data_IF_984369818688
#
_entry.id   IF_984369818688
#
_cell.length_a   1.000
_cell.length_b   1.000
_cell.length_c   1.000
_cell.angle_alpha   90.00
_cell.angle_beta   90.00
_cell.angle_gamma   90.00
#
_symmetry.space_group_name_H-M   'P 1'
#
loop_
_entity.id
_entity.type
_entity.pdbx_description
1 polymer ?
#
# COMPACT_ATOMS: atom_id res chain seq x y z
N UNK A 1 -47.41 40.02 -14.78
CA UNK A 1 -47.39 38.69 -14.63
C UNK A 1 -46.83 37.68 -16.15
N UNK A 2 -45.82 36.96 -15.59
CA UNK A 2 -45.78 36.43 -17.55
C UNK A 2 -46.74 35.42 -16.97
N UNK A 3 -47.29 35.18 -18.10
CA UNK A 3 -48.50 33.65 -18.18
C UNK A 3 -48.28 32.86 -18.94
N UNK A 4 -48.31 31.59 -18.57
CA UNK A 4 -48.02 30.07 -18.44
C UNK A 4 -47.44 30.13 -19.84
N UNK A 5 -48.11 30.64 -20.86
CA UNK A 5 -48.46 29.99 -22.14
C UNK A 5 -46.93 30.69 -22.85
N UNK A 6 -46.52 32.16 -21.89
CA UNK A 6 -45.13 32.91 -22.73
C UNK A 6 -44.16 31.91 -22.42
N UNK A 7 -44.20 31.66 -20.80
CA UNK A 7 -42.99 30.44 -20.46
C UNK A 7 -42.89 29.60 -21.51
N UNK A 8 -43.74 29.11 -21.70
CA UNK A 8 -44.02 27.60 -22.77
C UNK A 8 -43.31 28.22 -23.96
N UNK A 9 -43.56 29.07 -24.43
CA UNK A 9 -43.17 29.63 -25.83
C UNK A 9 -41.77 30.13 -25.87
N UNK A 10 -41.31 30.84 -24.41
CA UNK A 10 -39.73 30.71 -24.75
C UNK A 10 -39.06 29.77 -24.19
N UNK A 11 -39.60 29.15 -23.67
CA UNK A 11 -38.49 27.43 -23.42
C UNK A 11 -38.95 26.37 -24.90
N UNK A 12 -39.42 27.09 -25.49
CA UNK A 12 -39.39 26.29 -27.12
C UNK A 12 -40.50 25.19 -27.04
N UNK A 13 -41.11 24.89 -25.92
CA UNK A 13 -41.90 23.85 -25.57
C UNK A 13 -43.25 24.07 -26.06
N UNK A 14 -44.04 25.01 -26.63
CA UNK A 14 -45.52 25.78 -27.25
C UNK A 14 -45.98 24.45 -27.98
N UNK A 15 -44.97 24.08 -28.84
CA UNK A 15 -44.97 23.36 -30.07
C UNK A 15 -44.58 21.95 -30.56
N UNK A 16 -45.09 21.09 -31.13
CA UNK A 16 -44.84 19.50 -30.75
C UNK A 16 -43.29 19.59 -32.54
N UNK A 17 -42.29 18.79 -32.39
CA UNK A 17 -41.29 19.08 -33.04
C UNK A 17 -42.05 18.86 -34.89
N UNK A 18 -41.87 19.51 -35.54
CA UNK A 18 -42.35 19.52 -37.25
C UNK A 18 -41.40 18.07 -37.63
N UNK A 19 -42.05 17.74 -38.54
CA UNK A 19 -41.47 16.15 -38.87
C UNK A 19 -40.15 15.79 -39.22
N UNK A 20 -39.90 17.30 -40.07
CA UNK A 20 -38.26 17.59 -40.31
C UNK A 20 -37.24 17.66 -39.17
N UNK A 21 -37.67 17.98 -37.94
CA UNK A 21 -36.79 18.38 -37.05
C UNK A 21 -36.87 16.40 -35.87
N UNK A 22 -37.96 15.96 -36.26
CA UNK A 22 -38.06 14.48 -35.95
C UNK A 22 -36.86 13.69 -36.71
N UNK A 23 -37.15 13.45 -38.48
CA UNK A 23 -36.00 13.07 -38.93
C UNK A 23 -35.14 13.26 -38.85
N UNK A 24 -34.64 14.83 -38.88
CA UNK A 24 -33.26 14.99 -38.55
C UNK A 24 -32.65 14.63 -37.37
N UNK A 25 -33.57 14.38 -36.05
CA UNK A 25 -33.09 14.05 -34.90
C UNK A 25 -32.69 12.26 -34.95
N UNK A 26 -33.75 11.81 -35.59
CA UNK A 26 -33.59 10.04 -35.90
C UNK A 26 -32.16 9.69 -36.36
N UNK A 27 -31.93 11.26 -37.76
CA UNK A 27 -30.24 10.43 -38.47
C UNK A 27 -29.24 11.09 -37.62
N UNK A 28 -29.26 11.72 -36.75
CA UNK A 28 -28.17 12.17 -35.84
C UNK A 28 -28.13 11.35 -35.04
N UNK A 29 -28.86 10.59 -34.27
CA UNK A 29 -29.19 9.54 -32.98
C UNK A 29 -28.41 8.31 -33.76
N UNK A 30 -28.96 7.80 -34.86
CA UNK A 30 -28.97 6.22 -35.74
C UNK A 30 -28.21 6.57 -36.88
N UNK A 31 -28.29 7.09 -37.74
CA UNK A 31 -27.21 7.22 -38.85
C UNK A 31 -26.01 7.66 -38.97
N UNK A 32 -25.78 8.79 -37.63
CA UNK A 32 -24.51 9.36 -37.73
C UNK A 32 -23.48 8.64 -37.49
N UNK A 33 -22.04 8.38 -37.80
CA UNK A 33 -20.63 7.77 -37.60
C UNK A 33 -20.48 8.21 -36.09
N UNK A 34 -20.19 6.88 -35.11
CA UNK A 34 -19.95 7.88 -34.14
C UNK A 34 -18.22 7.80 -33.44
N UNK A 35 -18.25 8.74 -33.01
CA UNK A 35 -16.66 9.46 -32.72
C UNK A 35 -15.66 8.52 -32.29
N UNK A 36 -16.69 7.48 -31.17
CA UNK A 36 -15.83 6.94 -30.26
C UNK A 36 -16.44 5.50 -30.78
N UNK A 37 -15.83 4.13 -30.52
CA UNK A 37 -16.01 2.80 -30.11
C UNK A 37 -16.81 2.62 -29.69
N UNK A 38 -17.73 1.41 -29.77
CA UNK A 38 -18.95 1.28 -28.93
C UNK A 38 -18.27 0.45 -27.72
N UNK A 39 -18.31 0.64 -26.36
CA UNK A 39 -18.04 -0.61 -25.64
C UNK A 39 -17.85 -1.62 -25.70
N UNK A 40 -19.14 -2.26 -26.18
CA UNK A 40 -19.59 -3.55 -26.91
C UNK A 40 -18.66 -4.48 -27.68
N UNK A 41 -18.23 -3.24 -28.87
CA UNK A 41 -17.36 -3.93 -29.69
C UNK A 41 -15.17 -4.02 -29.14
N UNK A 42 -15.34 -3.62 -27.86
CA UNK A 42 -14.00 -3.12 -27.60
C UNK A 42 -13.51 -4.87 -27.68
N UNK A 43 -14.25 -5.77 -26.74
CA UNK A 43 -14.20 -7.48 -26.87
C UNK A 43 -13.50 -7.72 -28.03
N UNK A 44 -13.88 -7.34 -28.98
CA UNK A 44 -13.62 -8.17 -30.49
C UNK A 44 -12.44 -7.16 -30.83
N UNK A 45 -11.94 -5.88 -30.75
CA UNK A 45 -11.00 -5.56 -31.30
C UNK A 45 -10.10 -5.04 -30.63
N UNK A 46 -10.23 -5.37 -29.36
CA UNK A 46 -8.62 -5.02 -28.08
C UNK A 46 -8.14 -6.47 -28.16
N UNK A 47 -6.89 -6.51 -28.37
CA UNK A 47 -6.01 -7.83 -28.30
C UNK A 47 -5.28 -7.56 -26.56
N UNK A 48 -5.56 -8.51 -25.99
CA UNK A 48 -4.92 -8.61 -24.57
C UNK A 48 -3.56 -9.21 -24.81
N UNK A 49 -2.56 -8.41 -24.53
CA UNK A 49 -1.00 -8.65 -24.28
C UNK A 49 -0.98 -9.54 -22.81
N UNK A 50 -0.44 -11.44 -23.66
CA UNK A 50 0.13 -12.33 -22.30
C UNK A 50 1.42 -11.68 -21.46
N UNK A 51 1.36 -11.27 -20.39
CA UNK A 51 2.47 -10.71 -19.82
C UNK A 51 2.68 -11.57 -18.84
N UNK A 52 4.13 -12.41 -18.78
CA UNK A 52 4.69 -13.03 -18.06
C UNK A 52 4.78 -12.63 -16.99
N UNK A 53 4.60 -13.23 -15.69
CA UNK A 53 4.66 -12.45 -14.35
C UNK A 53 6.43 -12.70 -14.40
N UNK A 54 6.94 -11.84 -13.92
CA UNK A 54 8.72 -11.71 -13.42
C UNK A 54 8.33 -11.78 -12.56
N UNK A 55 8.55 -12.96 -11.74
CA UNK A 55 8.54 -12.62 -9.70
C UNK A 55 9.44 -11.26 -9.15
N UNK A 56 10.66 -11.69 -9.50
CA UNK A 56 11.94 -10.76 -9.75
C UNK A 56 11.50 -9.01 -9.55
N UNK A 57 10.73 -8.61 -10.37
CA UNK A 57 9.70 -7.59 -10.02
C UNK A 57 9.00 -6.96 -9.38
N UNK A 58 8.84 -7.92 -8.72
CA UNK A 58 7.45 -8.25 -7.01
C UNK A 58 8.05 -7.66 -6.14
N UNK A 59 9.73 -7.83 -6.23
CA UNK A 59 10.57 -7.91 -4.75
C UNK A 59 10.82 -6.11 -4.73
N UNK A 60 10.52 -5.92 -3.44
CA UNK A 60 10.38 -4.53 -2.95
C UNK A 60 11.77 -3.92 -2.15
N UNK A 61 12.95 -3.05 -2.90
CA UNK A 61 13.63 -3.04 -1.67
C UNK A 61 13.34 -1.16 -0.84
N UNK A 62 13.64 -1.80 0.37
CA UNK A 62 13.49 -0.28 0.98
C UNK A 62 14.90 0.58 0.88
N UNK A 63 14.56 1.63 0.66
CA UNK A 63 15.52 2.60 0.88
C UNK A 63 15.90 2.94 1.89
N UNK A 64 17.67 2.94 2.22
CA UNK A 64 18.33 2.66 3.12
C UNK A 64 18.23 4.31 4.04
N UNK A 65 17.74 4.83 5.31
CA UNK A 65 17.07 5.99 5.88
C UNK A 65 19.41 6.66 6.05
N UNK A 66 18.82 7.61 6.12
CA UNK A 66 20.45 8.13 5.82
C UNK A 66 20.79 8.05 7.54
N UNK A 67 22.23 7.90 7.20
CA UNK A 67 23.40 7.30 8.67
C UNK A 67 23.64 8.67 9.62
N UNK A 68 23.49 9.69 8.76
CA UNK A 68 23.83 10.67 9.68
C UNK A 68 22.26 11.89 10.43
N UNK A 69 22.44 12.40 11.46
CA UNK A 69 21.44 14.04 12.00
C UNK A 69 22.55 14.94 11.58
N UNK A 70 22.25 15.98 11.60
CA UNK A 70 22.79 18.00 12.08
C UNK A 70 22.15 17.56 13.48
N UNK A 71 23.18 18.16 14.12
CA UNK A 71 23.33 18.25 15.65
C UNK A 71 23.68 20.00 15.84
N UNK A 72 22.81 20.56 16.40
CA UNK A 72 23.32 22.30 16.24
C UNK A 72 24.55 22.08 17.80
N UNK A 73 25.08 23.47 17.79
CA UNK A 73 25.89 23.61 18.49
C UNK A 73 25.68 24.86 18.91
N UNK A 74 25.65 24.83 20.48
CA UNK A 74 25.19 25.80 21.90
C UNK A 74 26.35 26.59 22.13
N UNK A 75 26.35 27.88 22.12
CA UNK A 75 27.54 28.50 23.27
C UNK A 75 27.09 29.97 23.81
N UNK A 76 27.47 30.61 25.33
CA UNK A 76 26.81 31.50 26.07
C UNK A 76 25.74 31.28 26.68
N UNK A 77 25.84 32.06 27.82
CA UNK A 77 24.83 32.01 28.80
C UNK A 77 23.16 31.94 27.91
N UNK A 78 22.89 32.44 27.10
CA UNK A 78 21.68 32.68 25.98
C UNK A 78 21.72 31.37 25.44
N UNK A 79 22.59 30.34 25.03
CA UNK A 79 22.23 29.16 24.21
C UNK A 79 22.37 29.58 22.81
N UNK A 80 23.06 30.54 22.33
CA UNK A 80 23.03 30.65 20.72
C UNK A 80 23.70 29.91 20.03
N UNK A 81 22.76 29.28 18.88
CA UNK A 81 23.86 28.18 18.02
C UNK A 81 24.32 29.09 16.89
N UNK A 82 26.04 28.73 17.41
CA UNK A 82 27.29 28.72 16.64
C UNK A 82 27.40 28.04 15.32
N UNK A 83 27.25 26.65 15.19
CA UNK A 83 27.34 25.70 14.73
C UNK A 83 26.56 24.53 14.28
N UNK A 84 26.50 23.72 13.00
CA UNK A 84 26.20 22.78 13.10
C UNK A 84 27.43 21.18 12.82
N UNK A 85 26.82 20.36 13.49
CA UNK A 85 27.65 19.18 13.63
C UNK A 85 27.38 18.21 12.82
N UNK A 86 27.29 17.05 12.08
CA UNK A 86 26.74 15.91 11.60
C UNK A 86 27.44 14.59 12.76
N UNK A 87 25.83 13.96 13.51
CA UNK A 87 25.93 12.95 14.38
C UNK A 87 25.51 12.24 13.57
N UNK A 88 26.21 10.74 13.81
CA UNK A 88 25.85 9.38 13.79
C UNK A 88 24.56 9.09 13.95
N UNK A 89 23.23 8.46 13.26
CA UNK A 89 22.45 8.10 14.18
C UNK A 89 22.40 6.43 14.14
N UNK A 90 22.32 5.46 14.96
CA UNK A 90 22.54 4.23 15.05
C UNK A 90 20.56 3.63 14.59
N UNK A 91 19.52 4.18 15.20
CA UNK A 91 18.61 3.80 14.79
C UNK A 91 17.16 4.95 15.05
N UNK A 92 16.13 4.91 14.09
CA UNK A 92 15.06 5.64 13.19
C UNK A 92 14.08 4.93 13.90
N UNK A 93 13.38 4.61 14.72
CA UNK A 93 12.31 4.09 15.46
C UNK A 93 11.24 4.78 14.96
N UNK A 94 10.18 3.49 14.19
CA UNK A 94 8.97 3.56 13.66
C UNK A 94 7.99 2.92 14.50
N UNK A 95 6.80 3.21 14.08
CA UNK A 95 5.21 2.73 14.49
C UNK A 95 5.30 0.84 14.34
N UNK A 96 6.42 0.60 13.44
CA UNK A 96 6.47 -0.76 13.40
C UNK A 96 7.75 -1.56 14.13
N UNK A 97 8.45 -0.71 14.34
CA UNK A 97 9.92 -1.92 15.12
C UNK A 97 10.22 -0.84 16.80
N UNK A 98 9.40 -0.31 16.74
CA UNK A 98 10.07 0.42 18.37
C UNK A 98 8.57 1.02 19.14
N UNK A 99 9.07 0.49 20.42
CA UNK A 99 7.76 1.37 21.47
C UNK A 99 7.92 2.54 21.83
N UNK A 100 9.10 3.16 21.50
CA UNK A 100 9.59 4.49 21.77
C UNK A 100 8.75 5.53 21.53
N UNK A 101 8.94 6.91 22.18
CA UNK A 101 8.04 8.21 22.65
C UNK A 101 8.95 8.84 21.58
N UNK A 102 10.23 8.50 20.76
CA UNK A 102 11.35 9.51 19.99
C UNK A 102 10.46 8.57 18.57
N UNK A 103 9.70 7.92 18.49
CA UNK A 103 9.78 6.97 17.09
C UNK A 103 9.30 8.24 16.19
N UNK A 104 9.10 8.06 15.18
CA UNK A 104 9.02 9.16 13.37
C UNK A 104 7.75 8.84 13.65
N UNK A 105 6.85 10.27 13.58
CA UNK A 105 5.25 10.10 14.35
C UNK A 105 4.74 9.57 12.19
N UNK A 106 3.44 9.03 12.88
CA UNK A 106 2.84 8.44 11.64
C UNK A 106 2.02 9.16 10.74
N UNK A 107 1.70 8.53 9.55
CA UNK A 107 0.83 9.20 8.72
C UNK A 107 -0.14 9.93 9.21
N UNK A 108 -0.56 10.94 8.28
CA UNK A 108 -1.94 12.09 9.21
C UNK A 108 -3.40 11.44 9.40
N UNK A 109 -3.57 10.62 8.20
CA UNK A 109 -4.75 9.56 8.49
C UNK A 109 -5.13 8.46 9.44
N UNK A 110 -3.57 8.49 10.41
CA UNK A 110 -3.92 7.66 11.83
C UNK A 110 -3.53 8.56 12.93
N UNK A 111 -3.67 9.38 12.80
CA UNK A 111 -3.11 10.41 14.11
C UNK A 111 -3.77 9.73 15.22
N UNK A 112 -5.35 10.30 15.40
CA UNK A 112 -6.27 9.73 16.86
C UNK A 112 -5.94 8.27 16.89
N UNK A 113 -6.57 7.71 16.43
CA UNK A 113 -7.27 6.11 16.55
C UNK A 113 -5.70 5.49 16.00
N UNK A 114 -4.77 5.63 15.35
CA UNK A 114 -3.40 5.14 15.13
C UNK A 114 -3.58 3.91 14.06
N UNK A 115 -2.76 2.98 14.08
CA UNK A 115 -2.90 1.52 13.25
C UNK A 115 -2.68 0.39 14.06
N UNK A 116 -3.51 -0.63 13.90
CA UNK A 116 -3.39 -1.73 14.36
C UNK A 116 -1.74 -2.53 14.60
N UNK A 117 -1.46 -2.07 13.08
CA UNK A 117 -0.06 -2.59 12.79
C UNK A 117 1.61 -1.52 13.31
N UNK A 118 1.14 -0.97 14.52
CA UNK A 118 1.53 -0.32 15.35
C UNK A 118 2.19 -0.85 16.38
N UNK A 119 3.11 -0.73 17.20
CA UNK A 119 3.63 -1.24 18.30
C UNK A 119 3.18 -0.39 19.23
N UNK A 120 2.92 -0.14 20.40
CA UNK A 120 2.16 0.48 21.52
C UNK A 120 3.28 1.43 21.91
N UNK A 121 3.04 2.13 22.53
CA UNK A 121 4.01 3.12 23.38
C UNK A 121 4.61 2.71 24.89
N UNK A 122 6.22 2.71 24.86
CA UNK A 122 6.25 1.90 26.44
C UNK A 122 5.70 2.73 27.72
N UNK A 123 5.07 1.62 28.29
CA UNK A 123 4.15 2.10 29.45
C UNK A 123 5.09 2.66 30.29
N UNK A 124 4.85 3.41 31.54
CA UNK A 124 5.95 4.32 32.00
C UNK A 124 5.67 3.34 33.66
N UNK A 125 7.24 3.17 33.77
CA UNK A 125 7.39 2.01 35.22
C UNK A 125 7.43 0.76 35.15
N UNK A 126 7.74 0.66 33.71
CA UNK A 126 7.91 -0.86 33.60
C UNK A 126 8.89 -0.97 32.33
N UNK A 127 10.14 -0.97 33.45
CA UNK A 127 11.21 -0.68 32.59
C UNK A 127 11.69 -1.95 32.20
N UNK A 128 12.12 -2.80 33.25
CA UNK A 128 12.41 -3.79 33.14
C UNK A 128 11.72 -5.21 32.09
N UNK A 129 10.92 -5.44 31.92
CA UNK A 129 10.25 -5.83 30.90
C UNK A 129 10.22 -5.62 29.20
N UNK A 130 10.61 -4.41 29.44
CA UNK A 130 11.42 -3.64 27.83
C UNK A 130 12.99 -3.62 27.63
N UNK A 131 14.13 -4.23 28.91
CA UNK A 131 15.41 -4.71 28.81
C UNK A 131 15.46 -5.53 27.65
N UNK A 132 16.06 -5.54 26.78
CA UNK A 132 16.15 -6.84 25.56
C UNK A 132 16.63 -7.89 26.15
N UNK A 133 15.48 -8.82 26.61
CA UNK A 133 16.09 -10.59 26.37
C UNK A 133 16.16 -10.86 25.49
N UNK A 134 17.64 -10.74 25.61
CA UNK A 134 18.45 -11.57 24.18
C UNK A 134 18.00 -12.76 24.02
N UNK A 135 16.78 -13.45 23.38
CA UNK A 135 15.75 -14.22 22.85
C UNK A 135 16.93 -15.20 22.85
N UNK A 136 16.80 -16.31 22.49
CA UNK A 136 17.76 -17.41 22.37
C UNK A 136 18.21 -17.06 21.17
N UNK A 137 19.21 -17.08 20.89
CA UNK A 137 20.34 -16.77 19.37
C UNK A 137 20.07 -18.02 18.85
N UNK A 138 19.03 -17.65 17.55
CA UNK A 138 19.69 -18.74 16.85
C UNK A 138 20.24 -19.08 16.13
N UNK A 139 21.30 -19.72 16.46
CA UNK A 139 22.62 -20.26 15.52
C UNK A 139 22.90 -19.61 14.22
N UNK A 140 23.33 -18.70 14.02
CA UNK A 140 23.84 -18.39 13.13
C UNK A 140 24.75 -18.29 11.65
N UNK A 141 25.58 -19.40 13.04
CA UNK A 141 26.92 -20.01 12.46
C UNK A 141 27.06 -21.28 12.41
N UNK A 142 25.70 -21.68 11.63
CA UNK A 142 25.77 -23.46 11.69
C UNK A 142 26.50 -23.89 10.28
N UNK A 143 27.30 -22.89 9.87
CA UNK A 143 28.23 -23.03 8.60
C UNK A 143 27.26 -23.46 7.31
N UNK A 144 26.04 -23.94 7.22
CA UNK A 144 25.06 -24.04 6.15
C UNK A 144 23.71 -23.08 5.80
N UNK A 145 23.54 -23.10 4.66
CA UNK A 145 22.22 -22.29 4.31
C UNK A 145 21.45 -23.05 5.35
N UNK A 146 20.83 -21.73 5.81
CA UNK A 146 19.45 -22.32 6.31
C UNK A 146 17.95 -21.94 4.98
N UNK A 147 17.21 -23.15 5.41
CA UNK A 147 16.10 -24.00 4.28
C UNK A 147 14.84 -22.92 4.82
N UNK A 148 14.84 -23.40 6.04
CA UNK A 148 13.38 -23.14 6.84
C UNK A 148 13.44 -21.99 7.63
N UNK A 149 12.54 -21.14 7.35
CA UNK A 149 12.51 -19.65 8.32
C UNK A 149 11.87 -19.96 9.66
N UNK A 150 11.92 -18.95 10.72
CA UNK A 150 11.99 -19.34 11.89
C UNK A 150 10.14 -19.52 11.98
N UNK A 151 10.26 -20.04 13.20
CA UNK A 151 8.55 -19.99 13.39
C UNK A 151 7.63 -21.08 12.45
N UNK A 152 8.19 -21.47 11.57
CA UNK A 152 7.48 -22.66 10.72
C UNK A 152 8.16 -24.24 10.56
N UNK A 153 7.22 -24.99 10.50
CA UNK A 153 8.07 -26.68 10.36
C UNK A 153 8.66 -26.98 9.00
N UNK A 154 8.47 -26.36 7.67
CA UNK A 154 9.17 -26.60 6.33
C UNK A 154 9.70 -25.06 5.97
N UNK A 155 10.44 -25.64 4.91
CA UNK A 155 11.51 -24.37 4.33
C UNK A 155 11.70 -24.81 3.16
N UNK A 156 12.33 -24.06 1.84
CA UNK A 156 12.54 -24.23 0.73
C UNK A 156 13.69 -25.60 0.44
N UNK A 157 13.32 -26.15 -0.39
CA UNK A 157 14.03 -27.72 -1.06
C UNK A 157 14.68 -27.13 -2.38
N UNK A 158 16.19 -26.90 -1.72
CA UNK A 158 17.46 -27.09 -2.58
C UNK A 158 16.76 -28.65 -4.27
N UNK A 159 17.82 -27.79 -4.90
CA UNK A 159 18.09 -28.85 -5.99
C UNK A 159 19.29 -30.19 -5.67
N UNK A 160 18.88 -31.70 -4.92
CA UNK A 160 19.63 -32.36 -4.39
C UNK A 160 19.07 -32.89 -2.80
N UNK A 161 18.21 -32.09 -1.99
CA UNK A 161 17.37 -32.76 -0.96
C UNK A 161 17.24 -34.18 -1.31
N UNK A 162 17.27 -34.44 -0.23
CA UNK A 162 16.31 -35.99 -0.80
C UNK A 162 14.79 -35.42 0.00
N UNK A 163 13.65 -36.63 -0.85
CA UNK A 163 12.23 -36.11 -1.57
C UNK A 163 11.42 -36.63 0.10
N UNK A 164 11.81 -35.87 1.05
CA UNK A 164 11.10 -36.16 2.02
C UNK A 164 9.33 -35.72 2.06
N UNK A 165 8.85 -36.60 2.35
CA UNK A 165 7.22 -36.46 1.34
C UNK A 165 6.36 -35.85 2.23
N UNK A 166 5.80 -34.78 0.70
CA UNK A 166 4.91 -33.74 1.44
C UNK A 166 3.96 -33.88 2.01
N UNK A 167 3.65 -34.17 3.76
CA UNK A 167 2.21 -33.96 4.18
C UNK A 167 1.69 -32.95 3.42
N UNK A 168 0.55 -32.98 2.19
CA UNK A 168 -0.25 -31.86 1.69
C UNK A 168 -1.52 -31.61 3.10
N UNK A 169 -1.32 -30.63 3.32
CA UNK A 169 -2.58 -30.28 4.41
C UNK A 169 -4.01 -30.61 3.80
N UNK A 170 -4.25 -31.18 2.51
CA UNK A 170 -5.52 -32.08 2.16
C UNK A 170 -5.69 -33.53 2.85
N UNK A 171 -4.60 -33.83 2.96
CA UNK A 171 -4.36 -35.53 3.31
C UNK A 171 -4.29 -35.63 5.26
N UNK A 172 -4.76 -34.52 5.98
CA UNK A 172 -5.81 -34.77 7.17
C UNK A 172 -6.67 -34.94 6.93
N UNK A 173 -7.45 -36.48 8.03
CA UNK A 173 -8.50 -36.58 8.51
C UNK A 173 -9.39 -35.13 8.97
N UNK A 174 -10.39 -34.98 8.44
CA UNK A 174 -10.92 -34.08 8.86
C UNK A 174 -11.71 -34.06 10.25
N UNK A 175 -11.30 -34.36 11.16
CA UNK A 175 -11.93 -34.71 12.53
C UNK A 175 -10.38 -34.16 13.52
N UNK A 176 -9.82 -33.44 13.00
CA UNK A 176 -8.49 -32.84 13.94
C UNK A 176 -8.76 -31.61 13.57
N UNK A 177 -9.64 -30.67 12.92
CA UNK A 177 -9.87 -28.97 12.71
C UNK A 177 -10.61 -28.77 13.83
#
# INVERSE_FOLDING_TARGET
>A
MTTQDDLLAELGLDKLPTKEQIHKAIEEEYLTPRTTVPKHWLPTYQIHWKDELVLSDLLTFERMPAPTTLAFERAGLEGKVIGCKEVSVRDRPTGRTSTSLQRAPGPIGSFVRGKSGNMPFKPGGMNEIFEKEVGEAVDLDSGTLRTVPPGFSRGLKLEGDPDEEVVVFSDLPEDDL
#
